data_IF_277547625173
#
_entry.id   IF_277547625173
#
_cell.length_a   1.000
_cell.length_b   1.000
_cell.length_c   1.000
_cell.angle_alpha   90.00
_cell.angle_beta   90.00
_cell.angle_gamma   90.00
#
_symmetry.space_group_name_H-M   'P 1'
#
loop_
_entity.id
_entity.type
_entity.pdbx_description
1 polymer ?
#
# COMPACT_ATOMS: atom_id res chain seq x y z
N UNK A 1 -4.08 1.25 10.07
CA UNK A 1 -4.97 1.23 9.28
C UNK A 1 -4.91 -0.50 9.80
N UNK A 2 -6.34 -0.87 8.96
CA UNK A 2 -6.67 -2.57 9.43
C UNK A 2 -6.89 -2.85 7.77
N UNK A 3 -6.76 -3.68 6.50
CA UNK A 3 -6.77 -3.99 5.63
C UNK A 3 -7.79 -4.95 6.11
N UNK A 4 -8.93 -5.44 5.52
CA UNK A 4 -9.76 -6.35 5.67
C UNK A 4 -10.60 -6.84 4.22
N UNK A 5 -10.85 -8.20 3.86
CA UNK A 5 -11.30 -9.08 2.69
C UNK A 5 -10.87 -8.85 1.80
N UNK A 6 -10.22 -10.21 1.09
CA UNK A 6 -9.15 -10.50 0.08
C UNK A 6 -7.94 -9.55 -0.29
N UNK A 7 -7.19 -9.56 1.03
CA UNK A 7 -6.47 -9.20 1.58
C UNK A 7 -4.98 -9.65 0.52
N UNK A 8 -4.18 -8.85 -0.14
CA UNK A 8 -2.85 -8.88 -0.99
C UNK A 8 -2.05 -8.06 -0.69
N UNK A 9 -0.73 -8.20 -0.43
CA UNK A 9 0.28 -6.90 0.07
C UNK A 9 1.92 -7.70 -0.66
N UNK A 10 2.55 -6.77 -1.02
CA UNK A 10 4.36 -6.72 -1.32
C UNK A 10 4.74 -6.08 -0.42
N UNK A 11 6.17 -5.88 0.52
CA UNK A 11 7.02 -5.21 0.91
C UNK A 11 8.29 -5.28 0.59
N UNK A 12 8.18 -6.32 -0.68
CA UNK A 12 9.62 -6.77 -0.97
C UNK A 12 10.92 -5.86 -1.27
N UNK A 13 10.34 -4.62 -1.91
CA UNK A 13 11.00 -2.93 -2.00
C UNK A 13 11.55 -2.46 -0.98
N UNK A 14 11.27 -2.82 0.21
CA UNK A 14 11.15 -2.48 1.62
C UNK A 14 11.73 -2.80 2.88
N UNK A 15 12.77 -4.21 2.24
CA UNK A 15 13.20 -5.35 3.31
C UNK A 15 14.57 -4.89 3.64
N UNK A 16 14.18 -4.17 5.14
CA UNK A 16 15.25 -3.33 6.04
C UNK A 16 16.41 -4.12 5.93
N UNK A 17 17.04 -5.46 6.23
CA UNK A 17 17.80 -6.06 5.61
C UNK A 17 19.01 -5.39 4.58
N UNK A 18 18.51 -4.84 3.42
CA UNK A 18 18.79 -4.42 2.35
C UNK A 18 18.47 -3.00 2.41
N UNK A 19 17.23 -2.40 1.75
CA UNK A 19 17.16 -1.15 2.41
C UNK A 19 16.81 -0.49 3.59
N UNK A 20 16.53 1.02 3.13
CA UNK A 20 15.71 2.10 4.56
C UNK A 20 14.15 1.71 4.15
N UNK A 21 13.61 0.81 5.45
CA UNK A 21 12.22 1.11 5.44
C UNK A 21 11.38 2.03 5.49
N UNK A 22 11.89 3.43 5.22
CA UNK A 22 10.95 4.82 5.09
C UNK A 22 10.33 4.77 4.11
N UNK A 23 8.93 5.28 3.89
CA UNK A 23 8.30 5.51 2.87
C UNK A 23 8.33 6.79 2.87
N UNK A 24 8.99 7.49 1.80
CA UNK A 24 8.85 9.47 1.19
C UNK A 24 7.59 9.47 0.29
N UNK A 25 6.81 8.97 -0.26
CA UNK A 25 5.33 9.20 -0.57
C UNK A 25 4.05 7.80 -0.46
N UNK A 26 2.85 8.22 -0.62
CA UNK A 26 1.93 7.62 -0.38
C UNK A 26 0.76 7.72 -1.49
N UNK A 27 0.90 7.04 -1.73
CA UNK A 27 -1.29 6.94 -2.37
C UNK A 27 -2.03 5.74 -2.45
N UNK A 28 -3.36 6.43 -2.08
CA UNK A 28 -4.67 5.20 -1.80
C UNK A 28 -5.78 5.85 -3.14
N UNK A 29 -5.90 4.82 -4.05
CA UNK A 29 -6.81 4.53 -4.97
C UNK A 29 -7.64 3.59 -4.41
N UNK A 30 -9.18 3.82 -5.09
CA UNK A 30 -9.98 2.62 -5.43
C UNK A 30 -9.99 2.43 -6.77
N UNK A 31 -10.09 1.14 -7.19
CA UNK A 31 -10.26 0.44 -8.40
C UNK A 31 -10.91 -0.84 -8.31
N UNK A 32 -12.23 -1.27 -8.99
CA UNK A 32 -12.53 -2.43 -9.25
C UNK A 32 -13.08 -2.89 -8.16
N UNK A 33 -13.61 -1.88 -7.14
CA UNK A 33 -14.08 -2.40 -5.73
C UNK A 33 -13.01 -2.67 -4.54
N UNK A 34 -11.93 -2.68 -5.14
CA UNK A 34 -10.32 -2.57 -4.14
C UNK A 34 -10.23 -1.30 -3.61
N UNK A 35 -9.35 -1.47 -2.99
CA UNK A 35 -8.62 -0.35 -2.21
C UNK A 35 -7.08 -0.85 -2.45
N UNK A 36 -6.36 0.08 -3.41
CA UNK A 36 -4.90 0.09 -2.96
C UNK A 36 -3.96 0.75 -2.54
N UNK A 37 -3.31 1.00 -1.21
CA UNK A 37 -1.90 1.58 -0.81
C UNK A 37 -0.60 1.19 -1.07
N UNK A 38 -0.04 2.45 -2.10
CA UNK A 38 1.45 1.85 -2.08
C UNK A 38 2.11 2.91 -1.95
N UNK A 39 3.85 2.95 -2.32
CA UNK A 39 4.94 3.79 -2.10
C UNK A 39 5.17 4.65 -3.10
N UNK A 40 4.21 5.34 -3.65
CA UNK A 40 5.14 6.23 -4.68
C UNK A 40 3.52 6.68 -5.52
N UNK A 41 3.92 7.73 -5.87
CA UNK A 41 2.85 8.73 -6.47
C UNK A 41 2.80 8.74 -8.26
N UNK A 42 1.47 8.35 -9.04
CA UNK A 42 1.40 8.85 -10.41
C UNK A 42 1.08 7.13 -11.06
N UNK A 43 1.72 6.26 -10.39
CA UNK A 43 1.37 4.80 -10.96
C UNK A 43 -0.15 4.63 -10.94
N UNK A 44 -0.47 3.66 -11.93
CA UNK A 44 -1.91 3.25 -11.88
C UNK A 44 -1.74 1.94 -11.16
N UNK A 45 -2.22 1.41 -10.36
CA UNK A 45 -2.67 -0.04 -9.80
C UNK A 45 -2.72 -1.45 -10.37
N UNK A 46 -2.80 -1.21 -11.76
CA UNK A 46 -2.47 -2.59 -12.78
C UNK A 46 -0.86 -2.54 -13.12
N UNK A 47 -0.26 -1.31 -12.56
CA UNK A 47 0.99 -1.52 -13.10
C UNK A 47 1.98 -1.86 -11.53
N UNK A 48 1.14 -2.11 -10.55
CA UNK A 48 1.95 -2.22 -8.92
C UNK A 48 2.44 -3.53 -9.85
N UNK A 49 3.64 -3.97 -8.82
CA UNK A 49 4.69 -5.07 -8.78
C UNK A 49 5.56 -5.00 -7.66
N UNK A 50 6.47 -6.09 -7.50
CA UNK A 50 6.78 -6.68 -6.17
C UNK A 50 8.26 -5.57 -6.09
N UNK A 51 8.13 -4.38 -6.77
CA UNK A 51 9.19 -3.63 -7.06
C UNK A 51 8.67 -2.65 -6.22
N UNK A 52 7.31 -2.24 -6.02
CA UNK A 52 6.70 -1.55 -4.99
C UNK A 52 6.03 -2.25 -3.69
N UNK A 53 6.47 -0.90 -3.07
CA UNK A 53 5.73 -1.55 -1.45
C UNK A 53 4.25 -1.11 -1.29
N UNK A 54 3.33 -2.05 -1.53
CA UNK A 54 2.00 -2.44 -1.94
C UNK A 54 1.16 -3.13 -1.15
N UNK A 55 -0.49 -2.43 -0.75
CA UNK A 55 -1.55 -3.50 -0.14
C UNK A 55 -2.56 -3.02 -1.14
N UNK A 56 -3.12 -4.17 -0.81
CA UNK A 56 -4.57 -4.54 -1.71
C UNK A 56 -6.07 -4.97 -0.84
N UNK A 57 -6.69 -4.69 -0.55
CA UNK A 57 -8.09 -4.80 0.09
C UNK A 57 -9.49 -4.28 -0.21
N UNK A 58 -10.42 -5.24 -0.10
CA UNK A 58 -11.59 -4.54 0.01
C UNK A 58 -12.02 -3.89 0.73
N UNK A 59 -11.52 -3.35 2.03
CA UNK A 59 -12.08 -2.90 3.27
C UNK A 59 -11.15 -2.32 3.77
N UNK A 60 -11.21 -0.69 4.51
CA UNK A 60 -10.21 -0.50 5.21
C UNK A 60 -10.58 0.22 6.37
N UNK A 61 -10.20 -0.16 7.53
CA UNK A 61 -10.35 0.52 8.92
C UNK A 61 -9.33 1.28 8.90
N UNK A 62 -9.46 2.23 9.70
CA UNK A 62 -8.62 3.31 10.48
C UNK A 62 -9.07 3.95 11.71
N UNK A 63 -8.02 4.17 12.60
CA UNK A 63 -8.05 5.04 13.81
C UNK A 63 -6.84 6.36 13.26
N UNK A 64 -7.79 7.21 13.64
CA UNK A 64 -7.08 8.60 13.54
C UNK A 64 -6.66 8.99 15.04
N UNK A 65 -5.11 9.40 15.22
CA UNK A 65 -4.35 9.27 16.47
C UNK A 65 -4.62 10.78 16.45
N UNK A 66 -4.94 11.74 16.98
CA UNK A 66 -4.88 13.40 16.83
C UNK A 66 -3.57 13.87 17.67
N UNK A 67 -3.40 14.85 17.49
CA UNK A 67 -1.72 15.84 17.93
C UNK A 67 -2.80 16.28 19.49
#
# INVERSE_FOLDING_TARGET
MWLENDVSYSTESRNPDYEDPYRFESSMVIEDGFICFYDCDGISPSKLSNKYCWFKARRIKYHIIPD
#
